data_IF_248912202796
#
_entry.id   IF_248912202796
#
_cell.length_a   1.000
_cell.length_b   1.000
_cell.length_c   1.000
_cell.angle_alpha   90.00
_cell.angle_beta   90.00
_cell.angle_gamma   90.00
#
_symmetry.space_group_name_H-M   'P 1'
#
loop_
_entity.id
_entity.type
_entity.pdbx_description
1 polymer ?
#
# COMPACT_ATOMS: atom_id res chain seq x y z
N UNK A 1 -30.74 21.93 -11.46
CA UNK A 1 -30.40 20.53 -11.66
C UNK A 1 -29.31 20.13 -10.99
N UNK A 2 -28.93 19.49 -10.24
CA UNK A 2 -27.88 18.95 -9.20
C UNK A 2 -27.31 18.01 -9.80
N UNK A 3 -25.79 18.72 -10.26
CA UNK A 3 -25.05 17.99 -10.76
C UNK A 3 -24.52 16.57 -9.44
N UNK A 4 -24.84 15.49 -9.92
CA UNK A 4 -24.13 14.47 -9.02
C UNK A 4 -22.84 14.66 -8.37
N UNK A 5 -22.02 15.16 -7.48
CA UNK A 5 -20.34 14.94 -7.14
C UNK A 5 -19.88 14.15 -8.10
N UNK A 6 -18.88 13.92 -9.11
CA UNK A 6 -18.29 13.02 -9.64
C UNK A 6 -17.54 12.02 -8.61
N UNK A 7 -18.11 10.55 -9.38
CA UNK A 7 -17.86 9.38 -8.37
C UNK A 7 -16.22 9.21 -8.58
N UNK A 8 -15.19 9.69 -7.79
CA UNK A 8 -13.95 9.89 -7.12
C UNK A 8 -13.69 8.16 -7.51
N UNK A 9 -14.48 7.00 -6.97
CA UNK A 9 -14.35 5.73 -6.70
C UNK A 9 -14.75 4.97 -8.10
N UNK A 10 -14.22 5.35 -9.34
CA UNK A 10 -14.33 4.63 -10.31
C UNK A 10 -12.77 5.50 -10.76
N UNK A 11 -12.25 3.86 -10.24
CA UNK A 11 -10.45 3.87 -11.13
C UNK A 11 -10.60 4.24 -12.48
N UNK A 12 -9.89 4.55 -13.15
CA UNK A 12 -10.43 4.83 -14.60
C UNK A 12 -9.73 4.21 -15.13
N UNK A 13 -10.20 3.18 -16.23
CA UNK A 13 -9.91 1.45 -16.86
C UNK A 13 -8.59 1.94 -17.60
N UNK A 14 -7.24 1.17 -16.90
CA UNK A 14 -6.12 1.01 -17.28
C UNK A 14 -6.18 0.61 -18.62
N UNK A 15 -5.09 0.97 -19.34
CA UNK A 15 -4.56 1.04 -20.56
C UNK A 15 -4.69 -0.49 -20.95
N UNK A 16 -5.58 -1.08 -22.06
CA UNK A 16 -5.53 -2.41 -22.99
C UNK A 16 -4.56 -3.48 -22.67
N UNK A 17 -4.03 -4.22 -22.27
CA UNK A 17 -3.25 -5.23 -21.88
C UNK A 17 -2.72 -5.72 -23.20
N UNK A 18 -1.44 -5.70 -23.89
CA UNK A 18 -1.21 -5.87 -25.21
C UNK A 18 -1.08 -7.67 -24.65
N UNK A 19 -1.34 -8.52 -25.94
CA UNK A 19 -0.97 -9.63 -26.07
C UNK A 19 0.33 -10.28 -25.74
N UNK A 20 1.00 -10.62 -25.07
CA UNK A 20 2.12 -10.92 -24.97
C UNK A 20 2.88 -10.36 -23.49
N UNK A 21 1.91 -9.12 -22.92
CA UNK A 21 2.73 -8.61 -21.54
C UNK A 21 3.10 -9.37 -20.55
N UNK A 22 4.38 -9.21 -20.23
CA UNK A 22 4.69 -9.75 -18.95
C UNK A 22 3.81 -9.41 -17.39
N UNK A 23 4.05 -10.35 -16.85
CA UNK A 23 2.48 -9.35 -15.49
C UNK A 23 3.67 -8.30 -14.85
N UNK A 24 4.61 -7.87 -15.05
CA UNK A 24 5.92 -7.01 -14.48
C UNK A 24 5.61 -6.26 -15.42
N UNK A 25 5.49 -6.46 -16.70
CA UNK A 25 4.70 -4.76 -17.72
C UNK A 25 3.40 -4.50 -17.05
N UNK A 26 2.87 -5.68 -17.33
CA UNK A 26 1.22 -4.78 -16.98
C UNK A 26 1.32 -4.07 -15.58
N UNK A 27 1.79 -4.66 -14.63
CA UNK A 27 1.80 -3.77 -13.25
C UNK A 27 2.49 -2.63 -13.40
N UNK A 28 3.63 -2.31 -14.21
CA UNK A 28 4.45 -0.98 -14.40
C UNK A 28 3.80 -0.18 -15.10
N UNK A 29 2.55 -0.44 -16.18
CA UNK A 29 1.94 0.17 -17.10
C UNK A 29 0.25 0.57 -16.19
N UNK A 30 0.17 -0.54 -15.05
CA UNK A 30 -0.86 0.14 -13.77
C UNK A 30 -0.21 1.61 -12.89
N UNK A 31 0.68 1.03 -12.69
CA UNK A 31 1.34 2.49 -11.97
C UNK A 31 1.62 3.43 -12.44
N UNK A 32 2.28 3.83 -14.03
CA UNK A 32 2.39 4.89 -14.79
C UNK A 32 0.80 5.48 -14.78
N UNK A 33 -0.58 4.50 -14.69
CA UNK A 33 -1.83 5.06 -15.05
C UNK A 33 -2.31 5.75 -13.76
N UNK A 34 -2.15 4.97 -12.26
CA UNK A 34 -2.47 5.15 -11.01
C UNK A 34 -1.80 6.60 -10.72
N UNK A 35 -0.36 6.93 -10.93
CA UNK A 35 0.55 7.75 -10.90
C UNK A 35 0.36 9.07 -12.03
N UNK A 36 -0.51 8.61 -13.02
CA UNK A 36 -0.25 9.84 -14.15
C UNK A 36 -0.44 11.51 -13.95
N UNK A 37 0.10 12.16 -14.26
CA UNK A 37 -0.11 13.56 -13.67
C UNK A 37 -1.41 13.58 -14.08
N UNK A 38 -2.37 13.48 -14.82
CA UNK A 38 -3.68 13.83 -15.54
C UNK A 38 -4.49 13.79 -14.07
N UNK A 39 -4.13 12.22 -13.38
CA UNK A 39 -5.10 11.68 -12.57
C UNK A 39 -4.82 13.17 -10.81
N UNK A 40 -3.51 13.37 -10.65
CA UNK A 40 -3.34 14.15 -10.26
C UNK A 40 -3.40 15.81 -10.02
N UNK A 41 -3.47 16.34 -12.03
CA UNK A 41 -3.92 17.14 -12.07
C UNK A 41 -4.26 18.69 -11.25
N UNK A 42 -5.33 18.42 -10.58
CA UNK A 42 -6.48 18.95 -9.48
C UNK A 42 -5.75 18.92 -8.22
N UNK A 43 -5.18 18.00 -7.92
CA UNK A 43 -4.48 18.05 -6.48
C UNK A 43 -2.72 19.14 -6.79
N UNK A 44 -2.67 19.15 -7.81
CA UNK A 44 -1.39 19.77 -8.12
C UNK A 44 -1.67 21.40 -8.42
N UNK A 45 -2.84 21.44 -8.96
CA UNK A 45 -3.84 22.95 -8.97
C UNK A 45 -3.66 23.69 -7.90
N UNK A 46 -4.85 22.74 -7.42
CA UNK A 46 -5.09 22.75 -5.77
C UNK A 46 -3.69 23.46 -4.71
N UNK A 47 -2.86 22.85 -4.40
CA UNK A 47 -1.67 22.62 -4.00
C UNK A 47 -1.12 24.62 -4.27
N UNK A 48 -0.46 24.63 -5.19
CA UNK A 48 -0.11 25.67 -6.15
C UNK A 48 -1.35 26.75 -5.88
N UNK A 49 -2.33 26.59 -6.22
CA UNK A 49 -3.71 27.85 -5.65
C UNK A 49 -3.51 28.07 -4.14
N UNK A 50 -3.22 27.42 -3.06
CA UNK A 50 -3.18 27.35 -1.76
C UNK A 50 -1.58 28.31 -1.49
N UNK A 51 -0.41 27.85 -2.24
CA UNK A 51 0.55 28.35 -2.08
C UNK A 51 0.46 29.61 -2.36
N UNK A 52 -0.24 29.89 -3.87
CA UNK A 52 0.08 31.65 -4.46
C UNK A 52 -1.13 32.47 -3.20
N UNK A 53 -2.36 32.22 -3.03
CA UNK A 53 -2.94 32.60 -2.05
C UNK A 53 -2.46 33.14 -1.13
N UNK A 54 -1.65 31.66 0.07
CA UNK A 54 -0.93 32.28 0.71
C UNK A 54 0.09 33.58 1.05
N UNK A 55 0.51 32.95 -0.11
CA UNK A 55 1.74 33.85 -0.23
C UNK A 55 1.31 35.38 -0.33
N UNK A 56 0.48 35.27 -0.98
CA UNK A 56 -0.28 37.15 -1.73
C UNK A 56 -0.83 37.67 -0.89
N UNK A 57 -1.73 36.92 0.53
CA UNK A 57 -2.52 37.56 1.55
C UNK A 57 -1.63 37.44 2.45
N UNK A 58 -0.47 36.64 2.85
CA UNK A 58 0.30 37.14 3.59
C UNK A 58 1.11 38.48 3.44
N UNK A 59 1.82 38.58 1.82
CA UNK A 59 2.61 39.98 1.63
C UNK A 59 1.54 41.17 1.35
N UNK A 60 0.14 40.87 0.85
CA UNK A 60 -0.68 42.16 1.21
C UNK A 60 -0.97 42.78 2.28
N UNK A 61 -0.93 41.64 3.06
CA UNK A 61 -1.67 41.81 4.46
C UNK A 61 -0.50 42.77 5.44
N UNK A 62 0.76 41.89 5.07
CA UNK A 62 1.91 42.46 5.93
C UNK A 62 2.20 44.15 5.11
N UNK A 63 2.12 44.22 3.90
CA UNK A 63 2.35 45.43 3.45
C UNK A 63 0.93 46.57 3.83
N UNK A 64 -0.36 46.45 4.04
CA UNK A 64 -1.34 47.20 4.96
C UNK A 64 -1.28 47.52 6.58
N UNK A 65 -0.48 46.29 7.46
CA UNK A 65 -0.32 46.11 8.78
C UNK A 65 0.81 47.36 8.80
N UNK A 66 1.78 47.82 8.16
CA UNK A 66 2.78 48.48 8.23
C UNK A 66 1.78 50.11 8.14
N UNK A 67 0.95 50.17 7.50
CA UNK A 67 -0.15 51.83 7.30
C UNK A 67 -0.49 51.59 8.83
N UNK A 68 -0.46 50.70 9.74
CA UNK A 68 -1.56 50.74 10.73
C UNK A 68 -2.90 50.44 10.82
N UNK A 69 -3.54 49.60 10.30
CA UNK A 69 -4.31 48.48 9.85
C UNK A 69 -4.38 47.71 10.86
N UNK A 70 -4.58 47.46 12.19
CA UNK A 70 -4.54 45.90 12.78
C UNK A 70 -5.19 45.18 12.41
N UNK A 71 -6.13 44.85 11.78
CA UNK A 71 -7.07 43.97 11.02
C UNK A 71 -6.19 43.07 10.10
N UNK A 72 -4.66 43.76 9.42
CA UNK A 72 -4.45 43.32 8.87
C UNK A 72 -3.12 42.26 8.74
N UNK A 73 -3.00 42.38 10.57
CA UNK A 73 -2.75 41.12 11.24
C UNK A 73 -3.26 39.40 10.88
N UNK A 74 -4.41 39.70 11.16
CA UNK A 74 -5.35 38.32 10.76
C UNK A 74 -5.25 37.71 9.50
N UNK A 75 -5.03 38.76 8.40
CA UNK A 75 -4.68 38.68 6.97
C UNK A 75 -3.04 37.55 7.01
N UNK A 76 -2.25 37.89 7.63
CA UNK A 76 -0.63 37.44 8.04
C UNK A 76 -1.09 36.22 8.32
N UNK A 77 -2.12 35.91 9.35
CA UNK A 77 -1.91 34.43 9.71
C UNK A 77 -2.79 33.68 8.98
N UNK A 78 -3.73 34.19 8.25
CA UNK A 78 -4.49 33.40 7.69
C UNK A 78 -3.24 32.98 6.38
N UNK A 79 -2.51 34.05 5.71
CA UNK A 79 -1.93 33.62 4.69
C UNK A 79 -0.85 32.52 5.32
N UNK A 80 -0.16 32.49 5.70
CA UNK A 80 0.89 32.02 7.10
C UNK A 80 0.64 30.25 7.22
N UNK A 81 -1.20 30.26 7.42
CA UNK A 81 -1.64 29.12 7.56
C UNK A 81 -2.28 28.02 6.74
N UNK A 82 -2.24 29.36 5.36
CA UNK A 82 -2.70 28.46 3.50
C UNK A 82 -1.24 27.89 3.15
N UNK A 83 -0.05 28.90 3.63
CA UNK A 83 1.04 28.25 2.86
C UNK A 83 1.81 26.67 3.62
N UNK A 84 1.37 27.33 4.95
CA UNK A 84 1.99 25.96 6.08
C UNK A 84 0.96 24.50 5.11
N UNK A 85 -0.04 24.87 5.37
CA UNK A 85 -0.70 23.62 4.35
C UNK A 85 -0.69 23.36 3.00
N UNK A 86 -0.40 24.09 2.56
CA UNK A 86 -0.08 23.79 0.85
C UNK A 86 1.51 23.39 1.05
N UNK A 87 2.76 23.59 1.92
CA UNK A 87 3.62 22.77 2.23
C UNK A 87 3.45 21.29 2.81
N UNK A 88 3.01 20.84 3.71
CA UNK A 88 2.43 19.82 4.15
C UNK A 88 2.23 19.10 2.86
N UNK A 89 0.93 19.13 2.03
CA UNK A 89 0.22 18.40 0.88
C UNK A 89 1.51 18.42 0.00
N UNK A 90 2.20 19.50 -0.52
CA UNK A 90 3.05 19.18 -1.00
C UNK A 90 4.64 17.88 -0.56
N UNK A 91 4.88 17.83 0.55
CA UNK A 91 5.53 16.98 0.62
C UNK A 91 4.99 16.09 0.84
N UNK A 92 3.78 15.21 1.11
CA UNK A 92 3.27 14.17 0.85
C UNK A 92 2.82 13.72 -0.68
N UNK A 93 2.90 14.67 -1.37
CA UNK A 93 3.01 14.89 -2.65
C UNK A 93 4.53 14.56 -3.12
N UNK A 94 5.53 14.72 -2.55
CA UNK A 94 7.39 14.07 -3.00
C UNK A 94 7.29 12.85 -2.42
N UNK A 95 6.90 12.51 -1.32
CA UNK A 95 6.99 11.35 -0.65
C UNK A 95 6.13 10.24 -1.34
N UNK A 96 5.13 10.18 -2.07
CA UNK A 96 4.27 9.78 -2.78
C UNK A 96 4.90 9.63 -3.92
N UNK A 97 5.74 10.42 -4.40
CA UNK A 97 6.20 10.43 -5.81
C UNK A 97 7.88 9.62 -5.72
N UNK A 98 8.71 9.59 -4.83
CA UNK A 98 9.54 8.25 -4.48
C UNK A 98 8.60 7.47 -4.27
N UNK A 99 7.57 6.93 -3.36
CA UNK A 99 6.85 5.84 -3.14
C UNK A 99 6.80 5.01 -4.96
N UNK A 100 5.87 5.92 -5.12
CA UNK A 100 6.21 5.32 -6.81
C UNK A 100 7.39 5.13 -7.85
N UNK A 101 8.12 5.89 -8.00
CA UNK A 101 9.72 5.83 -8.69
C UNK A 101 9.92 4.53 -7.98
N UNK A 102 9.96 3.82 -6.49
CA UNK A 102 10.62 2.87 -5.89
C UNK A 102 9.50 1.29 -6.20
N UNK A 103 8.17 1.74 -6.68
CA UNK A 103 7.56 0.68 -7.14
C UNK A 103 7.61 0.06 -7.94
N UNK A 104 7.61 1.38 -9.16
CA UNK A 104 7.91 1.25 -11.04
C UNK A 104 9.18 0.77 -10.94
N UNK A 105 10.48 0.47 -10.40
CA UNK A 105 11.69 0.45 -10.35
C UNK A 105 11.85 -1.54 -10.09
N UNK A 106 11.13 -1.94 -9.19
CA UNK A 106 10.49 -3.18 -8.71
C UNK A 106 9.79 -3.86 -9.59
N UNK A 107 8.76 -3.25 -10.25
CA UNK A 107 7.67 -3.51 -10.95
C UNK A 107 8.61 -3.83 -11.91
N UNK A 108 9.75 -3.12 -13.10
CA UNK A 108 10.27 -3.03 -13.94
C UNK A 108 11.79 -4.49 -14.19
N UNK A 109 12.16 -4.81 -12.62
CA UNK A 109 13.58 -5.67 -12.37
C UNK A 109 12.80 -6.82 -11.73
N UNK A 110 11.88 -6.86 -11.51
CA UNK A 110 11.05 -8.00 -10.49
C UNK A 110 10.72 -8.91 -11.03
N UNK A 111 10.87 -9.84 -10.33
CA UNK A 111 10.54 -11.34 -10.93
C UNK A 111 9.09 -11.67 -10.18
N UNK A 112 8.58 -12.73 -10.64
CA UNK A 112 7.03 -12.94 -10.59
C UNK A 112 7.54 -14.13 -9.43
N UNK A 113 7.27 -13.71 -8.20
CA UNK A 113 7.37 -14.36 -6.96
C UNK A 113 6.30 -14.87 -6.70
N UNK A 114 6.01 -16.03 -5.49
CA UNK A 114 4.68 -16.46 -4.63
C UNK A 114 5.66 -16.10 -3.07
N UNK A 115 4.38 -15.42 -2.68
CA UNK A 115 4.88 -14.94 -0.78
C UNK A 115 3.96 -15.73 -0.32
N UNK A 116 4.20 -16.37 0.55
CA UNK A 116 4.00 -17.15 1.75
C UNK A 116 4.19 -16.39 3.14
N UNK A 117 2.11 -15.98 3.22
CA UNK A 117 2.45 -15.29 4.96
C UNK A 117 2.38 -15.67 5.46
N UNK A 118 3.41 -15.08 6.50
CA UNK A 118 3.84 -15.52 7.86
C UNK A 118 3.42 -15.16 9.08
N UNK A 119 3.18 -13.56 9.00
CA UNK A 119 2.58 -12.94 10.29
C UNK A 119 1.79 -11.55 8.72
N UNK A 120 0.25 -11.16 9.48
CA UNK A 120 -0.18 -10.51 9.12
C UNK A 120 -0.89 -9.57 10.44
N UNK A 121 -1.35 -8.31 10.00
CA UNK A 121 -1.93 -7.81 10.71
C UNK A 121 -3.60 -8.58 10.85
N UNK A 122 -4.29 -8.20 12.16
CA UNK A 122 -5.96 -9.14 11.92
C UNK A 122 -6.70 -8.01 11.53
N UNK A 123 -6.31 -6.92 11.06
CA UNK A 123 -7.38 -6.44 10.35
C UNK A 123 -7.32 -6.97 8.67
N UNK A 124 -6.74 -7.23 7.99
CA UNK A 124 -6.05 -7.36 7.01
C UNK A 124 -7.22 -8.95 6.40
N UNK A 125 -7.57 -9.72 7.36
CA UNK A 125 -8.18 -10.89 7.25
C UNK A 125 -9.70 -10.81 7.40
N UNK A 126 -10.21 -9.20 7.34
CA UNK A 126 -11.48 -8.79 7.44
C UNK A 126 -11.66 -7.82 6.48
N UNK A 127 -13.14 -7.69 6.04
CA UNK A 127 -13.11 -6.23 5.00
C UNK A 127 -13.03 -4.99 5.95
N UNK A 128 -12.85 -3.88 5.66
CA UNK A 128 -12.28 -2.95 6.03
C UNK A 128 -12.12 -1.44 4.94
N UNK A 129 -11.88 -0.48 5.67
CA UNK A 129 -11.21 1.11 5.17
C UNK A 129 -9.89 0.22 4.19
N UNK A 130 -9.87 0.71 2.86
CA UNK A 130 -8.71 1.20 2.02
C UNK A 130 -6.80 1.25 2.05
N UNK A 131 -6.58 0.31 3.14
CA UNK A 131 -5.34 0.81 3.92
C UNK A 131 -4.26 -0.57 3.20
N UNK A 132 -3.25 0.46 3.03
CA UNK A 132 -1.82 -0.54 3.08
C UNK A 132 -1.61 -1.52 4.92
N UNK A 133 -1.67 -2.57 4.78
CA UNK A 133 -1.31 -3.09 5.70
C UNK A 133 0.29 -3.82 5.80
N UNK A 134 0.87 -3.66 6.75
CA UNK A 134 2.05 -4.44 7.13
C UNK A 134 1.78 -6.04 7.19
N UNK A 135 2.59 -6.73 6.13
CA UNK A 135 2.50 -8.38 6.35
C UNK A 135 3.98 -8.60 6.56
N UNK A 136 4.51 -9.94 6.92
CA UNK A 136 5.76 -10.49 6.46
C UNK A 136 5.55 -11.82 5.83
N UNK A 137 6.37 -12.10 4.58
CA UNK A 137 5.92 -12.98 3.59
C UNK A 137 7.58 -13.28 3.74
N UNK A 138 7.38 -14.94 3.06
CA UNK A 138 8.32 -15.98 2.56
C UNK A 138 7.81 -15.79 1.37
N UNK A 139 9.70 -15.64 0.64
CA UNK A 139 9.56 -16.02 -0.66
C UNK A 139 11.21 -16.94 -1.22
N UNK A 140 11.40 -17.51 -2.81
CA UNK A 140 12.05 -18.02 -2.94
C UNK A 140 12.06 -17.80 -4.73
N UNK A 141 13.88 -17.67 -5.09
CA UNK A 141 13.79 -17.41 -6.60
C UNK A 141 14.34 -18.70 -6.78
N UNK A 142 14.01 -19.44 -6.20
CA UNK A 142 14.49 -21.08 -6.36
C UNK A 142 13.47 -21.70 -7.48
N UNK A 143 13.20 -21.95 -8.27
CA UNK A 143 11.56 -22.41 -8.82
C UNK A 143 11.29 -23.47 -8.07
N UNK A 144 11.78 -24.37 -7.95
CA UNK A 144 11.67 -25.63 -7.11
C UNK A 144 11.13 -25.44 -5.70
N UNK A 145 11.58 -24.92 -5.16
CA UNK A 145 11.39 -24.27 -3.66
C UNK A 145 10.38 -22.66 -3.57
N UNK A 146 9.91 -22.45 -4.57
CA UNK A 146 8.96 -21.58 -4.82
C UNK A 146 7.64 -21.85 -5.07
N UNK A 147 7.92 -23.16 -5.89
CA UNK A 147 6.82 -23.94 -6.23
C UNK A 147 6.24 -24.57 -5.29
N UNK A 148 6.98 -25.36 -4.31
CA UNK A 148 6.11 -26.32 -3.48
C UNK A 148 5.67 -25.37 -2.33
N UNK A 149 4.35 -25.36 -2.39
CA UNK A 149 3.67 -24.46 -1.44
C UNK A 149 3.48 -25.36 0.02
N UNK A 150 3.75 -26.73 -0.34
CA UNK A 150 4.13 -27.36 0.81
C UNK A 150 4.90 -27.19 2.25
N UNK A 151 6.17 -27.53 1.45
CA UNK A 151 6.98 -27.18 2.32
C UNK A 151 7.36 -25.22 2.21
N UNK A 152 6.66 -24.46 1.22
CA UNK A 152 7.05 -22.74 2.23
C UNK A 152 5.62 -22.57 3.18
N UNK A 153 4.82 -23.47 2.90
CA UNK A 153 4.08 -22.92 3.91
C UNK A 153 4.32 -23.49 5.46
N UNK A 154 4.90 -24.91 5.34
CA UNK A 154 5.95 -25.46 6.46
C UNK A 154 6.72 -24.63 7.80
N UNK A 155 7.64 -24.00 6.28
CA UNK A 155 8.52 -22.37 6.55
C UNK A 155 7.86 -21.76 7.52
N UNK A 156 6.42 -21.10 6.74
CA UNK A 156 6.09 -19.74 7.20
C UNK A 156 5.50 -19.97 8.58
N UNK A 157 5.07 -21.25 8.65
CA UNK A 157 4.32 -21.79 9.85
C UNK A 157 5.56 -21.79 10.88
N UNK A 158 6.76 -22.28 10.86
CA UNK A 158 7.81 -22.54 11.72
C UNK A 158 8.29 -21.70 12.26
N UNK A 159 8.53 -20.23 10.84
CA UNK A 159 9.04 -19.08 11.32
C UNK A 159 7.92 -18.19 12.03
N UNK A 160 6.82 -18.07 11.96
CA UNK A 160 5.43 -18.27 12.94
C UNK A 160 5.58 -18.52 14.03
N UNK A 161 5.71 -19.63 14.52
CA UNK A 161 6.15 -20.35 15.51
C UNK A 161 6.95 -19.52 16.40
N UNK A 162 8.06 -19.31 15.84
CA UNK A 162 9.05 -18.99 16.79
C UNK A 162 9.34 -17.29 17.05
N UNK A 163 7.87 -16.29 16.85
CA UNK A 163 7.15 -15.59 17.59
C UNK A 163 7.42 -15.75 19.20
N UNK A 164 8.01 -14.63 19.81
CA UNK A 164 8.07 -14.44 21.35
C UNK A 164 8.51 -15.73 21.63
N UNK A 165 8.94 -16.48 21.05
CA UNK A 165 10.18 -17.87 21.34
C UNK A 165 11.92 -17.64 21.67
N UNK A 166 12.24 -17.96 22.64
CA UNK A 166 14.27 -17.63 22.93
C UNK A 166 14.99 -19.13 22.96
N UNK A 167 14.72 -19.73 21.95
CA UNK A 167 15.69 -21.04 21.68
C UNK A 167 17.09 -20.64 22.28
N UNK A 168 16.82 -21.72 22.92
CA UNK A 168 18.48 -22.01 23.90
C UNK A 168 19.34 -22.90 23.22
N UNK A 169 20.66 -22.41 22.50
CA UNK A 169 22.21 -23.14 22.17
C UNK A 169 21.77 -23.35 20.68
N UNK A 170 21.29 -22.59 20.18
CA UNK A 170 20.53 -22.68 18.16
C UNK A 170 20.94 -20.91 17.92
N UNK A 171 21.74 -20.45 17.31
CA UNK A 171 22.07 -19.15 17.07
C UNK A 171 21.59 -19.11 15.57
N UNK A 172 20.82 -19.80 14.70
CA UNK A 172 20.31 -19.42 13.86
C UNK A 172 18.35 -19.54 14.43
N UNK A 173 18.09 -20.27 14.99
CA UNK A 173 16.84 -20.39 15.92
C UNK A 173 16.64 -18.65 16.61
N UNK A 174 17.42 -18.74 17.49
CA UNK A 174 17.62 -17.29 18.31
C UNK A 174 17.72 -15.73 16.97
N UNK A 175 18.28 -16.02 15.79
CA UNK A 175 17.85 -15.16 14.26
C UNK A 175 17.10 -15.54 14.24
N UNK A 176 16.31 -15.91 13.88
CA UNK A 176 14.69 -16.48 13.15
C UNK A 176 13.91 -15.33 14.32
N UNK A 177 14.10 -16.61 15.49
CA UNK A 177 12.82 -15.95 16.57
C UNK A 177 13.00 -14.10 16.94
N UNK A 178 14.45 -13.81 16.69
CA UNK A 178 14.75 -12.03 16.82
C UNK A 178 13.83 -11.55 15.77
N UNK A 179 13.98 -12.07 14.73
CA UNK A 179 13.30 -11.72 12.92
C UNK A 179 11.44 -11.55 13.13
N UNK A 180 10.99 -12.46 13.80
CA UNK A 180 10.03 -13.26 13.98
C UNK A 180 9.08 -12.24 14.81
N UNK A 181 9.76 -11.61 16.30
CA UNK A 181 9.08 -11.11 17.10
C UNK A 181 9.20 -9.35 16.72
N UNK A 182 9.74 -9.20 15.52
CA UNK A 182 10.16 -7.59 15.09
C UNK A 182 8.85 -7.23 14.58
N UNK A 183 8.44 -5.82 15.68
CA UNK A 183 6.84 -5.60 15.02
C UNK A 183 6.98 -4.69 14.16
N UNK A 184 7.86 -3.57 13.85
CA UNK A 184 7.78 -2.85 13.03
C UNK A 184 7.94 -2.83 11.90
N UNK A 185 7.15 -3.12 10.96
CA UNK A 185 7.49 -3.45 9.65
C UNK A 185 8.32 -1.92 8.89
N UNK A 186 9.18 -2.21 7.64
CA UNK A 186 9.92 -1.34 7.25
C UNK A 186 9.81 -1.76 5.33
N UNK A 187 9.62 -0.93 4.80
CA UNK A 187 9.36 -1.04 3.97
C UNK A 187 10.52 -1.49 2.44
N UNK A 188 10.58 -2.60 1.85
CA UNK A 188 11.74 -2.67 0.89
C UNK A 188 13.00 -3.90 1.71
N UNK A 189 12.39 -3.98 3.25
CA UNK A 189 13.55 -4.63 3.69
C UNK A 189 13.17 -6.15 3.83
N UNK A 190 14.54 -6.97 3.48
CA UNK A 190 14.09 -8.90 3.44
C UNK A 190 15.45 -9.39 4.48
N UNK A 191 15.34 -10.30 4.47
CA UNK A 191 16.58 -11.08 5.15
C UNK A 191 16.62 -12.39 4.68
N UNK A 192 17.78 -12.87 4.04
CA UNK A 192 18.09 -14.74 3.95
C UNK A 192 18.01 -15.17 5.00
N UNK A 193 17.00 -16.49 5.31
CA UNK A 193 16.93 -17.02 6.48
C UNK A 193 17.89 -18.13 6.17
N UNK A 194 18.60 -18.76 7.33
CA UNK A 194 19.85 -19.16 7.92
C UNK A 194 19.27 -20.58 6.56
N UNK A 195 20.66 -20.95 6.15
CA UNK A 195 20.65 -22.18 5.29
C UNK A 195 20.24 -23.51 5.48
N UNK A 196 20.62 -23.25 7.12
CA UNK A 196 20.34 -24.54 8.20
C UNK A 196 18.99 -24.85 8.35
N UNK A 197 18.07 -24.05 8.86
CA UNK A 197 16.92 -23.69 8.83
C UNK A 197 15.95 -23.94 7.54
N UNK A 198 16.28 -23.71 6.34
CA UNK A 198 15.68 -24.25 4.91
C UNK A 198 16.30 -25.03 4.31
N UNK A 199 16.92 -25.99 4.50
CA UNK A 199 17.58 -27.45 4.15
C UNK A 199 18.25 -26.87 3.26
N UNK A 200 19.32 -26.17 3.02
CA UNK A 200 20.30 -25.38 2.16
C UNK A 200 19.66 -24.81 1.14
N UNK A 201 18.10 -24.16 1.04
CA UNK A 201 17.54 -23.96 0.35
C UNK A 201 17.57 -21.95 0.22
N UNK A 202 17.66 -21.39 -0.81
CA UNK A 202 17.81 -19.86 -0.50
C UNK A 202 16.51 -19.00 -0.31
N UNK A 203 16.12 -18.80 1.25
CA UNK A 203 14.47 -18.43 1.10
C UNK A 203 14.99 -16.73 1.71
N UNK A 204 13.90 -15.82 1.41
CA UNK A 204 13.84 -14.69 1.62
C UNK A 204 12.45 -14.29 2.53
N UNK A 205 13.07 -13.76 3.77
CA UNK A 205 11.78 -13.04 4.59
C UNK A 205 11.55 -11.75 4.53
N UNK A 206 10.70 -11.20 3.97
CA UNK A 206 10.72 -9.91 3.72
C UNK A 206 8.61 -9.21 4.42
N UNK A 207 9.69 -7.98 5.07
CA UNK A 207 8.23 -6.92 5.01
C UNK A 207 7.76 -6.48 3.78
N UNK A 208 6.58 -6.77 3.54
CA UNK A 208 5.56 -6.27 3.04
C UNK A 208 4.13 -5.71 2.50
N UNK A 209 3.51 -4.55 2.32
CA UNK A 209 2.75 -3.42 2.28
C UNK A 209 1.46 -4.36 1.48
N UNK A 210 1.08 -5.04 1.85
CA UNK A 210 -0.51 -5.17 0.93
C UNK A 210 -1.51 -4.72 1.39
N UNK A 211 -2.01 -4.24 0.10
CA UNK A 211 -3.16 -3.37 -0.46
C UNK A 211 -4.25 -3.95 -0.41
N UNK A 212 -5.42 -3.39 0.47
CA UNK A 212 -6.72 -4.26 0.41
C UNK A 212 -7.62 -4.01 -1.12
N UNK A 213 -7.59 -3.10 -1.74
CA UNK A 213 -7.71 -3.38 -3.41
C UNK A 213 -6.87 -3.92 -4.32
N UNK A 214 -5.88 -4.63 -3.74
CA UNK A 214 -5.24 -5.86 -4.41
C UNK A 214 -5.65 -7.22 -3.96
N UNK A 215 -6.15 -7.45 -3.52
CA UNK A 215 -6.92 -8.76 -2.78
C UNK A 215 -8.17 -8.65 -3.85
N UNK A 216 -8.45 -10.07 -3.56
CA UNK A 216 -10.47 -10.66 -4.36
C UNK A 216 -10.86 -10.35 -2.90
N UNK A 217 -12.02 -9.44 -2.80
CA UNK A 217 -13.14 -9.05 -2.24
C UNK A 217 -12.61 -8.31 -1.04
N UNK A 218 -11.58 -7.68 -0.91
CA UNK A 218 -10.60 -6.15 -0.38
C UNK A 218 -10.25 -7.05 0.90
N UNK A 219 -9.74 -8.30 1.18
CA UNK A 219 -9.24 -8.81 2.49
C UNK A 219 -8.41 -10.52 2.17
N UNK A 220 -7.79 -10.73 2.94
CA UNK A 220 -6.63 -11.51 2.98
C UNK A 220 -7.41 -12.93 3.21
N UNK A 221 -7.91 -13.67 1.98
CA UNK A 221 -7.90 -15.21 2.13
C UNK A 221 -7.48 -16.52 1.96
N UNK A 222 -6.09 -15.75 1.53
CA UNK A 222 -5.03 -17.02 1.35
C UNK A 222 -4.24 -16.18 1.96
N UNK A 223 -3.21 -17.71 1.81
CA UNK A 223 -1.77 -17.45 2.74
C UNK A 223 -0.65 -17.30 1.09
N UNK A 224 -1.18 -17.52 0.45
CA UNK A 224 -0.10 -17.44 -1.21
C UNK A 224 -0.54 -15.78 -1.85
N UNK A 225 0.20 -15.11 -1.81
CA UNK A 225 0.10 -13.95 -2.09
C UNK A 225 1.01 -13.38 -3.89
N UNK A 226 0.62 -13.75 -4.54
CA UNK A 226 1.18 -12.72 -6.12
C UNK A 226 2.56 -11.69 -5.68
N UNK A 227 3.77 -11.65 -5.87
CA UNK A 227 4.56 -10.82 -5.91
C UNK A 227 5.73 -10.76 -6.81
N UNK A 228 6.06 -9.20 -7.09
CA UNK A 228 7.15 -8.96 -7.66
C UNK A 228 8.39 -8.84 -7.04
N UNK A 229 9.70 -9.19 -6.93
CA UNK A 229 10.56 -9.22 -6.07
C UNK A 229 12.25 -8.65 -7.14
N UNK A 230 12.81 -7.85 -6.43
CA UNK A 230 14.43 -7.75 -7.43
C UNK A 230 14.76 -8.94 -6.65
N UNK A 231 15.27 -9.37 -7.79
CA UNK A 231 16.53 -10.17 -7.51
C UNK A 231 18.00 -9.73 -6.37
N UNK A 232 18.37 -10.63 -5.59
CA UNK A 232 19.74 -10.13 -4.86
C UNK A 232 19.91 -10.55 -3.64
N UNK A 233 20.49 -9.80 -2.54
CA UNK A 233 20.16 -9.52 -0.97
C UNK A 233 19.50 -7.91 -0.53
N UNK A 234 19.30 -7.11 -1.65
CA UNK A 234 18.67 -5.93 -1.22
C UNK A 234 18.00 -5.25 -1.49
N UNK A 235 17.14 -5.90 -3.11
CA UNK A 235 16.17 -5.29 -3.31
C UNK A 235 14.51 -5.70 -2.78
N UNK A 236 13.76 -4.73 -3.40
CA UNK A 236 12.34 -4.90 -3.10
C UNK A 236 11.83 -6.07 -3.42
N UNK A 237 10.22 -5.52 -2.67
CA UNK A 237 8.99 -6.50 -2.80
C UNK A 237 8.01 -5.92 -2.86
N UNK A 238 6.87 -6.02 -3.92
CA UNK A 238 5.72 -5.54 -3.84
C UNK A 238 4.67 -6.57 -4.35
N UNK A 239 3.09 -6.39 -3.43
CA UNK A 239 2.67 -6.98 -3.80
C UNK A 239 1.73 -6.72 -4.90
N UNK A 240 1.28 -8.19 -5.80
CA UNK A 240 0.75 -7.66 -7.49
C UNK A 240 -0.35 -7.88 -7.24
N UNK A 241 -1.62 -7.07 -7.81
CA UNK A 241 -3.01 -7.15 -7.99
C UNK A 241 -3.73 -8.63 -8.39
N UNK A 242 -4.18 -9.29 -8.11
CA UNK A 242 -4.36 -10.69 -8.54
C UNK A 242 -5.16 -10.70 -10.02
N UNK A 243 -5.75 -9.53 -10.28
CA UNK A 243 -6.58 -9.26 -11.34
C UNK A 243 -6.09 -8.78 -12.30
N UNK A 244 -4.62 -8.70 -12.06
CA UNK A 244 -3.47 -8.62 -13.18
C UNK A 244 -2.58 -9.53 -13.72
N UNK A 245 -3.06 -10.40 -12.93
CA UNK A 245 -2.25 -11.94 -13.28
C UNK A 245 -3.06 -12.58 -14.82
N UNK A 246 -4.22 -12.50 -14.99
CA UNK A 246 -5.21 -12.99 -15.21
C UNK A 246 -5.07 -12.46 -16.77
N UNK A 247 -4.40 -12.58 -17.83
CA UNK A 247 -4.96 -11.62 -19.11
C UNK A 247 -6.17 -11.70 -19.72
N UNK A 248 -7.15 -12.51 -19.17
CA UNK A 248 -9.06 -12.56 -19.86
C UNK A 248 -9.25 -11.39 -18.85
N UNK A 249 -8.72 -11.36 -17.65
CA UNK A 249 -10.04 -9.81 -16.34
C UNK A 249 -9.13 -8.78 -17.08
N UNK A 250 -8.55 -8.52 -17.36
CA UNK A 250 -7.44 -7.23 -17.73
C UNK A 250 -8.37 -5.87 -18.43
N UNK A 251 -10.00 -6.94 -18.91
CA UNK A 251 -10.74 -5.73 -19.57
C UNK A 251 -11.95 -5.53 -18.74
N UNK A 252 -11.60 -5.50 -17.82
CA UNK A 252 -12.54 -5.22 -16.42
C UNK A 252 -12.44 -5.55 -15.26
N UNK A 253 -11.86 -4.21 -15.29
CA UNK A 253 -11.75 -3.85 -13.65
C UNK A 253 -12.69 -4.19 -12.83
N UNK A 254 -12.76 -5.00 -11.69
CA UNK A 254 -13.92 -5.09 -10.53
C UNK A 254 -14.37 -3.37 -10.51
N UNK A 255 -15.34 -3.46 -11.08
CA UNK A 255 -16.10 -2.47 -10.80
C UNK A 255 -16.18 -2.36 -9.51
N UNK A 256 -15.76 -1.46 -8.93
CA UNK A 256 -15.95 -1.28 -7.00
C UNK A 256 -17.35 -1.83 -6.81
N UNK A 257 -17.81 -2.96 -6.33
CA UNK A 257 -18.68 -3.75 -5.63
C UNK A 257 -19.32 -2.63 -4.93
N UNK A 258 -20.30 -2.35 -5.05
CA UNK A 258 -21.14 -1.11 -4.12
C UNK A 258 -21.92 -2.11 -3.25
N UNK A 259 -21.30 -2.63 -2.50
CA UNK A 259 -21.36 -2.84 -0.78
C UNK A 259 -22.73 -2.49 -0.52
N UNK A 260 -23.63 -3.84 -0.75
CA UNK A 260 -24.85 -2.95 -0.26
C UNK A 260 -24.64 -2.35 0.82
N UNK A 261 -25.25 -1.23 1.24
CA UNK A 261 -24.70 -0.59 2.35
C UNK A 261 -25.23 -1.11 3.63
N UNK A 262 -24.03 -1.51 4.77
CA UNK A 262 -24.77 -2.00 5.85
C UNK A 262 -26.09 -2.21 5.97
N UNK A 263 -27.12 -2.39 6.21
CA UNK A 263 -28.00 -2.50 7.21
C UNK A 263 -28.22 -1.61 8.20
N UNK A 264 -28.85 -0.60 8.03
CA UNK A 264 -28.87 0.77 9.19
C UNK A 264 -28.63 0.09 10.47
N UNK A 265 -28.21 0.34 11.44
CA UNK A 265 -27.74 -0.05 12.73
C UNK A 265 -29.34 -0.08 13.77
N UNK A 266 -29.27 -1.41 13.59
CA UNK A 266 -30.65 -1.56 14.28
C UNK A 266 -30.59 -0.64 15.57
N UNK A 267 -31.31 0.17 15.47
CA UNK A 267 -31.23 1.61 16.83
C UNK A 267 -31.98 1.00 17.84
N UNK A 268 -31.68 0.15 18.72
CA UNK A 268 -32.85 -0.39 19.94
C UNK A 268 -33.92 0.44 20.34
N UNK A 269 -33.91 2.18 19.86
CA UNK A 269 -35.15 2.48 20.03
C UNK A 269 -36.74 1.86 19.22
N UNK A 270 -37.34 0.57 19.20
CA UNK A 270 -38.29 -0.01 19.45
C UNK A 270 -38.98 0.53 20.69
N UNK A 271 -39.53 0.87 20.50
CA UNK A 271 -40.92 0.64 21.70
C UNK A 271 -41.00 -0.26 22.58
N UNK A 272 -40.65 -0.94 23.03
CA UNK A 272 -41.12 -2.42 23.86
C UNK A 272 -42.86 -2.19 24.38
N UNK A 273 -43.25 -2.43 23.23
CA UNK A 273 -45.15 -2.94 23.42
C UNK A 273 -45.35 -3.80 24.69
N UNK A 274 -45.49 -3.11 25.26
CA UNK A 274 -46.19 -3.66 26.53
C UNK A 274 -47.57 -3.18 26.96
N UNK A 275 -48.51 -4.19 26.19
CA UNK A 275 -49.97 -3.93 26.43
C UNK A 275 -50.24 -5.14 27.75
#
# INVERSE_FOLDING_TARGET
>A
MNATPPDNNIMPVPPTALVGDTPAERYAAYLDYVFSPETHRKQYALVVALLVLGIGTSGGSAWYAQTGYAVAWAGVVAGLILTGRALMLMHTMVRRAQLYGRRKQIARKGELVTGYVVHCSSAILRPGPEAALPCRVLFSFQSEVGADGRYMRYLSTRVADMKDKLPRGDMDKQYIAALASETAASANRRYLLPLSFTDGSAVYLADLYVSRAHLPGGYLHSDALPCLAEAGPTGGIEMMPEWLLDPKTTGAFPEPEVLPLPPPALTDDAPLGLD
#
